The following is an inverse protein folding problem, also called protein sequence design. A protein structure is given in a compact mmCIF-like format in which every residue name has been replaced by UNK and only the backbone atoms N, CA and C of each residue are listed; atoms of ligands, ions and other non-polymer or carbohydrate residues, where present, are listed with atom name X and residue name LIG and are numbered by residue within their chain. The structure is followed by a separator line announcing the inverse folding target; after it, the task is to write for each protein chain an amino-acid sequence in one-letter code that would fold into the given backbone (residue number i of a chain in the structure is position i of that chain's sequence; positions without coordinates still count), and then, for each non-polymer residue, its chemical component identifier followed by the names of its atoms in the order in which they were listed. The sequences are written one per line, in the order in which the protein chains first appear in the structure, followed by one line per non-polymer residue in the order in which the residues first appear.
data_IF_243316748530
#
_entry.id   IF_243316748530
#
_cell.length_a   1.000
_cell.length_b   1.000
_cell.length_c   1.000
_cell.angle_alpha   90.00
_cell.angle_beta   90.00
_cell.angle_gamma   90.00
#
_symmetry.space_group_name_H-M   'P 1'
#
loop_
_entity.id
_entity.type
_entity.pdbx_description
1 polymer ?
#
# COMPACT_ATOMS: atom_id res chain seq x y z
N UNK A 1 -18.40 15.85 21.78
CA UNK A 1 -18.42 17.20 22.51
C UNK A 1 -17.28 17.71 23.43
N UNK A 2 -16.13 17.44 23.21
CA UNK A 2 -14.80 18.09 23.06
C UNK A 2 -14.05 18.55 22.42
N UNK A 3 -14.36 18.32 20.55
CA UNK A 3 -13.61 18.36 19.35
C UNK A 3 -13.44 20.10 19.03
N UNK A 4 -14.68 20.14 19.28
CA UNK A 4 -14.78 21.84 19.48
C UNK A 4 -14.28 23.33 19.84
N UNK A 5 -13.57 23.18 20.83
CA UNK A 5 -12.19 23.87 20.80
C UNK A 5 -11.15 24.28 20.83
N UNK A 6 -10.65 24.16 19.43
CA UNK A 6 -9.39 24.32 19.28
C UNK A 6 -8.10 24.44 19.65
N UNK A 7 -8.15 23.74 20.54
CA UNK A 7 -6.99 23.74 21.39
C UNK A 7 -5.84 22.39 21.69
N UNK A 8 -6.45 21.26 20.91
CA UNK A 8 -5.88 20.11 20.70
C UNK A 8 -5.51 19.79 19.37
N UNK A 9 -3.87 20.32 19.09
CA UNK A 9 -3.80 19.49 17.75
C UNK A 9 -3.36 17.87 18.01
N UNK A 10 -4.03 17.20 17.71
CA UNK A 10 -4.00 15.69 17.71
C UNK A 10 -3.40 15.72 16.06
N UNK A 11 -1.94 15.26 15.80
CA UNK A 11 -1.47 14.81 14.58
C UNK A 11 -2.76 14.03 13.59
N UNK A 12 -2.71 14.03 12.48
CA UNK A 12 -3.16 12.82 11.69
C UNK A 12 -3.26 11.75 12.21
N UNK A 13 -3.47 10.28 11.60
CA UNK A 13 -3.19 9.21 12.44
C UNK A 13 -2.30 8.67 12.12
N UNK A 14 -1.60 8.61 10.74
CA UNK A 14 -0.78 8.23 10.33
C UNK A 14 0.76 9.18 10.51
N UNK A 15 1.24 10.82 10.66
CA UNK A 15 1.78 11.20 11.12
C UNK A 15 2.12 11.13 13.12
N UNK A 16 1.09 10.07 13.23
CA UNK A 16 1.49 10.06 14.77
C UNK A 16 1.98 9.34 15.40
N UNK A 17 2.77 9.24 16.29
CA UNK A 17 3.91 8.20 16.88
C UNK A 17 2.62 6.82 17.27
N UNK A 18 4.00 5.71 16.66
CA UNK A 18 3.28 4.41 16.99
C UNK A 18 4.34 4.26 18.36
N UNK A 19 3.26 4.63 19.17
CA UNK A 19 4.07 4.11 21.18
C UNK A 19 4.62 3.52 21.28
N UNK A 20 4.03 1.97 20.74
CA UNK A 20 4.19 0.53 20.76
C UNK A 20 5.45 -0.11 19.80
N UNK A 21 5.84 0.86 19.27
CA UNK A 21 6.75 0.45 17.46
C UNK A 21 8.36 0.92 18.24
N UNK A 22 8.94 0.24 17.43
CA UNK A 22 10.37 0.80 17.38
C UNK A 22 11.13 0.69 16.16
N UNK A 23 12.54 1.28 15.79
CA UNK A 23 13.14 0.87 14.81
C UNK A 23 13.63 -0.91 14.70
N UNK A 24 13.58 -1.57 15.44
CA UNK A 24 13.58 -2.72 15.69
C UNK A 24 12.59 -3.48 14.94
N UNK A 25 11.34 -2.80 14.99
CA UNK A 25 9.94 -3.51 14.50
C UNK A 25 10.09 -3.50 13.08
N UNK A 26 10.71 -2.67 12.20
CA UNK A 26 10.99 -1.92 11.08
C UNK A 26 11.40 -2.78 10.12
N UNK A 27 11.36 -3.29 8.66
CA UNK A 27 12.12 -4.34 7.93
C UNK A 27 13.09 -3.94 7.34
N UNK A 28 14.80 -4.22 7.59
CA UNK A 28 15.41 -3.17 7.14
C UNK A 28 15.68 -4.15 5.56
N UNK A 29 15.20 -5.11 5.27
CA UNK A 29 15.18 -5.36 3.72
C UNK A 29 13.91 -4.80 2.85
N UNK A 30 12.93 -4.53 3.40
CA UNK A 30 11.83 -3.73 2.69
C UNK A 30 12.16 -1.94 2.58
N UNK A 31 13.27 -1.48 3.69
CA UNK A 31 14.03 0.03 3.67
C UNK A 31 14.92 -0.02 2.32
N UNK A 32 16.01 -1.34 2.42
CA UNK A 32 17.02 -1.18 1.53
C UNK A 32 16.07 -1.22 0.00
N UNK A 33 15.54 -2.66 0.11
CA UNK A 33 14.45 -1.95 -1.20
C UNK A 33 14.06 -0.64 -1.84
N UNK A 34 12.88 -0.41 -0.82
CA UNK A 34 12.61 1.17 -1.09
C UNK A 34 13.59 2.03 -1.46
N UNK A 35 14.64 2.67 -0.53
CA UNK A 35 15.87 3.54 -1.19
C UNK A 35 16.18 2.59 -2.70
N UNK A 36 16.01 1.55 -2.91
CA UNK A 36 16.69 1.41 -4.28
C UNK A 36 16.08 1.48 -5.70
N UNK A 37 15.09 1.38 -5.35
CA UNK A 37 13.58 1.38 -6.32
C UNK A 37 13.45 2.82 -6.42
N UNK A 38 13.15 3.76 -5.00
CA UNK A 38 13.19 5.15 -5.36
C UNK A 38 14.15 5.53 -6.24
N UNK A 39 15.19 5.53 -5.90
CA UNK A 39 16.61 5.63 -6.86
C UNK A 39 16.84 5.53 -8.19
N UNK A 40 16.26 4.39 -8.27
CA UNK A 40 15.99 3.89 -9.73
C UNK A 40 14.84 4.84 -10.70
N UNK A 41 13.86 4.24 -9.76
CA UNK A 41 12.80 5.31 -10.78
C UNK A 41 12.33 6.42 -10.57
N UNK A 42 13.06 7.01 -9.76
CA UNK A 42 12.57 8.93 -9.16
C UNK A 42 13.96 9.38 -8.92
N UNK A 43 15.09 8.84 -8.76
CA UNK A 43 16.49 9.79 -8.84
C UNK A 43 16.26 10.39 -6.86
N UNK A 44 16.07 9.54 -6.43
CA UNK A 44 15.84 9.75 -5.04
C UNK A 44 17.13 9.61 -4.27
N UNK A 45 17.22 10.54 -3.61
CA UNK A 45 18.88 11.14 -3.35
C UNK A 45 19.40 10.62 -2.31
N UNK A 46 19.03 9.79 -1.01
CA UNK A 46 19.74 8.98 -0.33
C UNK A 46 20.25 7.92 -0.76
N UNK A 47 21.43 7.24 0.02
CA UNK A 47 22.03 6.02 -0.73
C UNK A 47 21.17 4.43 0.15
N UNK A 48 21.51 3.77 -1.04
CA UNK A 48 21.13 2.64 -0.67
C UNK A 48 21.51 1.57 1.00
N UNK A 49 23.42 2.40 1.18
CA UNK A 49 23.29 1.96 2.89
C UNK A 49 22.75 3.09 4.00
N UNK A 50 21.77 4.06 3.34
CA UNK A 50 21.76 5.09 4.42
C UNK A 50 20.71 4.24 5.54
N UNK A 51 21.10 4.74 7.11
CA UNK A 51 20.38 4.36 8.25
C UNK A 51 18.73 4.61 7.92
N UNK A 52 18.02 3.15 8.76
CA UNK A 52 16.54 3.79 8.43
C UNK A 52 16.02 4.98 9.52
N UNK A 53 16.85 5.49 10.67
CA UNK A 53 16.41 6.39 11.32
C UNK A 53 16.59 7.84 9.83
N UNK A 54 17.76 7.94 9.50
CA UNK A 54 17.82 8.75 8.69
C UNK A 54 17.06 8.71 7.39
N UNK A 55 16.41 7.50 7.39
CA UNK A 55 15.37 7.64 5.81
C UNK A 55 14.04 8.02 6.45
N UNK A 56 13.52 7.43 7.43
CA UNK A 56 12.16 8.01 7.97
C UNK A 56 11.96 9.67 8.34
N UNK A 57 13.49 9.94 9.22
CA UNK A 57 13.44 11.48 9.00
C UNK A 57 13.02 12.19 7.73
N UNK A 58 13.95 11.85 6.95
CA UNK A 58 13.91 12.67 5.76
C UNK A 58 12.70 12.61 4.82
N UNK A 59 11.71 11.16 5.23
CA UNK A 59 10.59 11.10 4.73
C UNK A 59 9.14 11.91 5.87
N UNK A 60 9.66 12.33 6.83
CA UNK A 60 8.66 12.76 7.77
C UNK A 60 8.06 11.35 8.77
N UNK A 61 8.80 10.74 8.31
CA UNK A 61 8.01 9.46 9.38
C UNK A 61 8.63 9.29 10.47
N UNK A 62 9.01 10.15 11.30
CA UNK A 62 9.94 9.34 12.51
C UNK A 62 9.56 10.65 13.43
N UNK A 63 8.37 10.69 14.43
CA UNK A 63 8.18 12.11 15.77
C UNK A 63 8.43 11.34 16.72
N UNK A 64 8.51 12.60 17.86
CA UNK A 64 8.76 11.92 19.24
C UNK A 64 9.77 10.98 19.40
N UNK A 65 10.67 11.02 18.94
CA UNK A 65 12.08 9.82 18.71
C UNK A 65 11.53 8.30 18.41
N UNK A 66 10.03 8.15 18.22
CA UNK A 66 9.54 6.79 17.55
C UNK A 66 9.21 6.90 16.11
N UNK A 67 8.96 5.68 15.58
CA UNK A 67 8.24 5.52 14.02
C UNK A 67 7.03 5.96 13.91
N UNK A 68 6.37 6.71 12.88
CA UNK A 68 5.05 7.17 13.14
C UNK A 68 4.49 5.68 12.49
N UNK A 69 2.85 5.47 12.76
CA UNK A 69 1.97 4.52 12.22
C UNK A 69 2.45 4.95 10.43
N UNK A 70 2.40 5.93 9.75
CA UNK A 70 2.86 5.76 8.61
C UNK A 70 4.76 4.73 8.28
N UNK A 71 5.30 4.85 8.85
CA UNK A 71 6.26 4.61 9.21
C UNK A 71 6.19 2.58 8.91
N UNK A 72 5.22 2.38 10.42
CA UNK A 72 4.92 0.99 10.59
C UNK A 72 3.90 1.00 9.41
N UNK A 73 3.54 1.02 8.77
CA UNK A 73 2.49 0.43 7.68
C UNK A 73 3.26 0.13 6.42
N UNK A 74 4.36 1.27 6.25
CA UNK A 74 5.10 1.30 4.91
C UNK A 74 6.39 0.09 5.47
N UNK A 75 7.24 0.13 6.45
CA UNK A 75 8.28 -0.38 6.45
C UNK A 75 8.28 -1.66 8.01
N UNK A 76 6.85 -1.52 8.50
CA UNK A 76 7.40 -2.65 9.44
C UNK A 76 7.23 -4.72 9.06
N UNK A 77 8.08 -4.87 9.60
CA UNK A 77 7.64 -6.34 9.48
C UNK A 77 6.93 -7.30 9.56
N UNK A 78 5.75 -6.63 10.66
CA UNK A 78 4.45 -7.49 10.73
C UNK A 78 3.11 -6.42 11.12
N UNK A 79 3.40 -4.97 10.50
CA UNK A 79 2.48 -3.73 10.32
C UNK A 79 0.84 -4.16 11.50
N UNK A 80 0.74 -5.55 11.17
CA UNK A 80 -1.03 -5.78 11.85
C UNK A 80 -0.68 -6.22 13.10
N UNK A 81 0.81 -5.90 13.77
CA UNK A 81 1.13 -6.29 15.63
C UNK A 81 0.37 -4.87 16.13
N UNK A 82 0.51 -3.69 15.38
CA UNK A 82 0.27 -2.34 15.96
C UNK A 82 -1.16 -2.04 15.11
N UNK A 83 -1.70 -2.37 14.05
CA UNK A 83 -2.36 -1.71 13.22
C UNK A 83 -3.01 -3.13 13.23
N UNK A 84 -4.06 -3.85 13.52
CA UNK A 84 -4.95 -5.19 13.02
C UNK A 84 -5.76 -4.74 12.07
N UNK A 85 -6.22 -4.01 11.71
CA UNK A 85 -7.14 -3.63 10.39
C UNK A 85 -6.06 -3.29 9.33
N UNK A 86 -5.11 -3.22 9.53
CA UNK A 86 -3.87 -2.90 8.52
C UNK A 86 -4.23 -3.77 7.45
N UNK A 87 -5.31 -4.25 6.71
CA UNK A 87 -5.21 -5.06 5.94
C UNK A 87 -6.07 -4.82 4.87
N UNK A 88 -5.96 -5.13 3.51
CA UNK A 88 -6.73 -4.51 2.06
C UNK A 88 -7.44 -6.15 1.55
N UNK A 89 -8.47 -5.70 1.72
CA UNK A 89 -10.07 -6.22 1.62
C UNK A 89 -9.99 -6.58 -0.10
N UNK A 90 -10.55 -7.43 -1.16
CA UNK A 90 -10.45 -7.69 -2.50
C UNK A 90 -11.71 -8.65 -2.90
N UNK A 91 -12.64 -7.92 -3.46
CA UNK A 91 -13.72 -8.35 -3.45
C UNK A 91 -14.05 -8.98 -5.02
N UNK A 92 -14.70 -9.67 -5.46
CA UNK A 92 -15.19 -9.77 -7.16
C UNK A 92 -16.49 -10.92 -7.07
N UNK A 93 -17.26 -9.65 -7.19
CA UNK A 93 -19.14 -9.76 -7.02
C UNK A 93 -19.08 -10.62 -8.47
N UNK A 94 -20.49 -11.27 -8.38
CA UNK A 94 -21.03 -11.88 -9.55
C UNK A 94 -21.63 -10.77 -10.56
N UNK A 95 -21.92 -9.87 -10.52
CA UNK A 95 -22.52 -8.86 -10.64
C UNK A 95 -21.93 -7.18 -10.25
N UNK A 96 -22.65 -6.46 -10.60
CA UNK A 96 -22.44 -4.97 -10.34
C UNK A 96 -22.90 -4.88 -8.26
N UNK A 97 -23.47 -5.81 -7.78
CA UNK A 97 -23.92 -5.26 -6.43
C UNK A 97 -22.64 -6.26 -5.69
N UNK A 98 -23.01 -5.69 -4.20
CA UNK A 98 -21.95 -5.87 -3.57
C UNK A 98 -22.63 -7.12 -2.39
N UNK A 99 -23.23 -8.31 -3.20
CA UNK A 99 -23.79 -9.34 -2.34
C UNK A 99 -23.17 -10.68 -2.02
N UNK A 100 -23.54 -11.00 -0.58
CA UNK A 100 -22.72 -12.70 -0.62
C UNK A 100 -24.10 -13.48 -1.53
N UNK A 101 -23.33 -14.98 -2.11
CA UNK A 101 -21.85 -15.13 -2.00
C UNK A 101 -21.13 -14.48 -3.07
N UNK A 102 -19.83 -14.00 -2.37
CA UNK A 102 -18.86 -13.68 -3.65
C UNK A 102 -18.09 -14.66 -4.52
N UNK A 103 -17.94 -14.26 -5.57
CA UNK A 103 -17.28 -14.90 -6.35
C UNK A 103 -15.29 -15.31 -6.18
N UNK A 104 -15.22 -13.89 -5.51
CA UNK A 104 -13.98 -14.11 -5.03
C UNK A 104 -14.12 -13.16 -3.92
N UNK A 105 -12.77 -13.66 -2.76
CA UNK A 105 -12.47 -12.74 -1.65
C UNK A 105 -11.45 -12.81 -1.22
N UNK A 106 -10.70 -11.86 -0.71
CA UNK A 106 -9.08 -12.44 -0.52
C UNK A 106 -8.89 -11.01 0.59
N UNK A 107 -7.96 -11.50 1.48
CA UNK A 107 -7.49 -10.47 2.64
C UNK A 107 -6.03 -10.53 2.58
N UNK A 108 -5.12 -9.19 2.27
CA UNK A 108 -3.89 -9.00 2.05
C UNK A 108 -3.46 -8.23 3.26
N UNK A 109 -2.62 -8.96 4.34
CA UNK A 109 -1.91 -8.59 5.43
C UNK A 109 0.17 -8.31 4.56
N UNK A 110 0.52 -8.22 5.73
CA UNK A 110 2.04 -7.42 5.34
C UNK A 110 2.15 -5.79 5.31
N UNK A 111 3.16 -5.14 4.33
CA UNK A 111 3.27 -3.71 5.03
C UNK A 111 2.24 -3.34 3.48
N UNK A 112 2.48 -1.96 3.17
CA UNK A 112 1.37 -1.13 1.91
C UNK A 112 1.86 -1.71 1.13
N UNK A 113 3.38 -1.60 0.53
CA UNK A 113 3.57 -1.95 -0.74
C UNK A 113 2.90 -3.32 -1.18
N UNK A 114 3.26 -4.60 -0.24
CA UNK A 114 2.79 -6.07 -0.75
C UNK A 114 1.72 -6.02 -0.77
N UNK A 115 0.66 -5.15 0.01
CA UNK A 115 -0.81 -5.27 0.00
C UNK A 115 -1.16 -4.47 -1.48
N UNK A 116 -0.22 -3.29 -1.84
CA UNK A 116 -0.76 -2.68 -3.12
C UNK A 116 -0.35 -3.65 -4.18
N UNK A 117 0.63 -4.34 -4.25
CA UNK A 117 0.72 -5.30 -5.15
C UNK A 117 0.15 -6.56 -5.29
N UNK A 118 0.05 -7.17 -4.29
CA UNK A 118 -1.59 -8.56 -3.71
C UNK A 118 -2.82 -7.77 -4.57
N UNK A 119 -3.17 -6.45 -4.27
CA UNK A 119 -4.48 -5.97 -4.47
C UNK A 119 -4.37 -6.11 -6.48
N UNK A 120 -3.47 -5.98 -6.51
CA UNK A 120 -3.25 -5.52 -8.25
C UNK A 120 -3.16 -6.76 -8.89
N UNK A 121 -2.34 -7.49 -8.55
CA UNK A 121 -2.91 -8.73 -9.06
C UNK A 121 -4.03 -9.45 -8.82
N UNK A 122 -5.00 -9.46 -8.07
CA UNK A 122 -6.14 -9.99 -7.59
C UNK A 122 -6.92 -9.08 -8.76
N UNK A 123 -6.40 -7.56 -9.08
CA UNK A 123 -7.81 -7.10 -9.97
C UNK A 123 -7.45 -8.01 -11.50
N UNK A 124 -6.16 -7.88 -11.77
CA UNK A 124 -5.52 -8.10 -13.10
C UNK A 124 -5.62 -9.47 -13.24
N UNK A 125 -6.19 -10.54 -12.52
CA UNK A 125 -6.34 -11.90 -12.38
C UNK A 125 -8.35 -11.94 -12.67
N UNK A 126 -8.46 -10.73 -12.28
CA UNK A 126 -10.41 -11.10 -12.52
C UNK A 126 -10.75 -10.38 -13.68
N UNK A 127 -10.23 -9.19 -14.09
CA UNK A 127 -10.62 -8.50 -15.40
C UNK A 127 -10.53 -9.60 -16.58
N UNK A 128 -10.93 -8.79 -17.65
CA UNK A 128 -11.06 -9.52 -18.59
C UNK A 128 -9.53 -9.10 -19.55
N UNK A 129 -9.52 -10.26 -20.06
CA UNK A 129 -7.69 -10.13 -21.12
C UNK A 129 -8.35 -10.57 -22.40
N UNK A 130 -8.36 -9.77 -23.48
CA UNK A 130 -8.58 -10.19 -25.18
C UNK A 130 -7.48 -10.97 -25.04
N UNK A 131 -7.51 -12.15 -25.74
CA UNK A 131 -6.50 -12.96 -26.75
C UNK A 131 -6.90 -12.61 -27.96
N UNK A 132 -5.83 -11.68 -28.58
CA UNK A 132 -5.99 -11.95 -30.31
C UNK A 132 -5.70 -13.01 -31.02
N UNK A 133 -6.41 -13.08 -32.17
CA UNK A 133 -5.94 -14.11 -32.92
C UNK A 133 -4.61 -13.96 -33.74
N UNK A 134 -3.71 -15.24 -33.70
CA UNK A 134 -2.45 -15.33 -34.07
C UNK A 134 -2.81 -14.68 -35.76
N UNK A 135 -3.22 -13.24 -35.80
CA UNK A 135 -3.43 -13.24 -37.44
C UNK A 135 -1.67 -12.09 -37.62
N UNK A 136 -1.35 -11.62 -36.97
CA UNK A 136 -0.15 -10.47 -36.94
C UNK A 136 1.19 -11.19 -36.28
N UNK A 137 1.38 -12.52 -36.20
CA UNK A 137 2.56 -12.74 -35.27
C UNK A 137 2.26 -14.21 -34.31
N UNK A 138 3.73 -14.60 -34.23
CA UNK A 138 3.46 -15.17 -33.21
C UNK A 138 3.32 -15.60 -31.91
N UNK A 139 3.27 -14.12 -31.49
CA UNK A 139 2.46 -13.54 -30.60
C UNK A 139 0.95 -13.22 -30.63
N UNK A 140 -0.13 -13.65 -29.77
CA UNK A 140 -1.08 -13.12 -29.80
C UNK A 140 -0.86 -11.61 -28.91
N UNK A 141 -1.22 -10.77 -29.33
CA UNK A 141 -1.16 -9.11 -28.64
C UNK A 141 -2.23 -9.58 -27.42
N UNK A 142 -1.86 -9.56 -26.25
CA UNK A 142 -2.90 -9.48 -24.81
C UNK A 142 -2.96 -8.06 -24.91
N UNK A 143 -4.67 -7.75 -24.82
CA UNK A 143 -4.74 -6.40 -24.24
C UNK A 143 -5.68 -6.53 -23.12
N UNK A 144 -5.15 -5.86 -21.81
CA UNK A 144 -6.12 -5.99 -20.80
C UNK A 144 -7.39 -4.89 -21.10
N UNK A 145 -8.29 -5.02 -20.20
CA UNK A 145 -9.37 -4.33 -20.63
C UNK A 145 -9.16 -2.55 -20.00
N UNK A 146 -8.55 -2.72 -18.65
CA UNK A 146 -7.92 -1.88 -18.03
C UNK A 146 -6.46 -1.55 -18.06
N UNK A 147 -5.45 -0.57 -18.31
CA UNK A 147 -4.28 -0.42 -18.52
C UNK A 147 -4.06 -1.05 -16.73
N UNK A 148 -2.57 -1.63 -16.99
CA UNK A 148 -2.24 -2.33 -15.81
C UNK A 148 -2.25 -1.17 -14.57
N UNK A 149 -1.47 0.10 -15.55
CA UNK A 149 -0.80 1.26 -15.13
C UNK A 149 -1.60 1.52 -13.94
N UNK A 150 -3.14 1.83 -14.79
CA UNK A 150 -4.43 2.62 -14.14
C UNK A 150 -4.86 1.71 -12.91
N UNK A 151 -4.78 0.70 -13.21
CA UNK A 151 -5.06 -0.25 -12.15
C UNK A 151 -4.07 0.01 -10.49
N UNK A 152 -3.07 -0.18 -11.24
CA UNK A 152 -1.94 0.54 -9.99
C UNK A 152 -2.57 1.73 -9.12
N UNK A 153 -2.25 2.76 -9.90
CA UNK A 153 -3.06 4.15 -9.67
C UNK A 153 -4.09 3.99 -8.70
N UNK A 154 -4.99 3.25 -9.07
CA UNK A 154 -5.97 3.51 -8.42
C UNK A 154 -6.34 2.98 -7.30
N UNK A 155 -5.30 1.43 -6.97
CA UNK A 155 -5.26 0.74 -5.78
C UNK A 155 -4.64 1.58 -4.56
N UNK A 156 -3.56 2.58 -5.07
CA UNK A 156 -2.21 2.95 -4.46
C UNK A 156 -3.69 3.95 -3.93
N UNK A 157 -4.30 5.16 -4.85
CA UNK A 157 -5.08 5.81 -4.03
C UNK A 157 -5.83 5.72 -3.29
N UNK A 158 -6.61 4.40 -3.31
CA UNK A 158 -7.91 3.13 -2.36
C UNK A 158 -7.61 2.88 -0.92
N UNK A 159 -6.16 2.97 -1.13
CA UNK A 159 -5.68 2.46 0.15
C UNK A 159 -4.70 4.15 0.88
N UNK A 160 -4.46 4.61 0.11
CA UNK A 160 -3.89 5.80 1.12
C UNK A 160 -5.32 7.07 1.46
N UNK A 161 -6.39 6.90 0.54
CA UNK A 161 -7.94 7.38 1.01
C UNK A 161 -8.90 6.69 1.40
N UNK A 162 -8.60 6.38 3.02
CA UNK A 162 -9.48 5.83 3.69
C UNK A 162 -10.68 6.39 3.91
N UNK A 163 -11.91 6.63 3.34
CA UNK A 163 -12.47 7.82 3.27
C UNK A 163 -13.77 7.36 2.42
N UNK A 164 -14.33 6.67 2.16
CA UNK A 164 -16.12 6.00 2.14
C UNK A 164 -16.75 4.84 2.25
N UNK A 165 -17.31 5.18 3.80
CA UNK A 165 -18.54 3.82 4.42
C UNK A 165 -19.07 3.57 2.87
N UNK A 166 -18.71 2.39 2.89
CA UNK A 166 -19.92 1.36 2.12
C UNK A 166 -20.91 1.23 2.84
#
# INVERSE_FOLDING_TARGET
HLDTMGALRVPPFDASACDSSSLKDLSRKRIVWFLETARRERGFPLKSNTSTQALLMHLNLFNERKPTNASVLLFGANPQRFHRPAETKCTHCHGTQYRRPFASLQVYGGDLFEQADQARDFVLAKINRAIGTRAAGITAPATYELPPDAVGEAIVNAIGSPGLPQ
#
